data_IF_708846419953
#
_entry.id   IF_708846419953
#
_cell.length_a   1.000
_cell.length_b   1.000
_cell.length_c   1.000
_cell.angle_alpha   90.00
_cell.angle_beta   90.00
_cell.angle_gamma   90.00
#
_symmetry.space_group_name_H-M   'P 1'
#
loop_
_entity.id
_entity.type
_entity.pdbx_description
1 polymer ?
#
# COMPACT_ATOMS: atom_id res chain seq x y z
N UNK A 1 51.99 -0.09 8.29
CA UNK A 1 53.61 0.05 9.82
C UNK A 1 52.76 0.56 10.88
N UNK A 2 52.59 2.05 10.66
CA UNK A 2 52.04 2.49 11.90
C UNK A 2 50.68 2.04 12.71
N UNK A 3 49.45 1.73 11.77
CA UNK A 3 48.65 0.50 12.24
C UNK A 3 49.09 -0.30 13.17
N UNK A 4 49.88 -1.22 13.03
CA UNK A 4 50.61 -2.48 13.65
C UNK A 4 51.00 -1.81 15.07
N UNK A 5 51.86 -0.86 14.75
CA UNK A 5 52.71 -0.18 15.81
C UNK A 5 51.92 0.16 16.92
N UNK A 6 50.34 1.21 16.00
CA UNK A 6 49.56 1.49 17.26
C UNK A 6 48.49 -0.30 17.99
N UNK A 7 48.60 -0.75 17.19
CA UNK A 7 47.92 -2.52 17.71
C UNK A 7 48.72 -2.37 18.86
N UNK A 8 50.15 -2.59 18.85
CA UNK A 8 50.97 -3.41 19.58
C UNK A 8 50.78 -2.93 21.37
N UNK A 9 51.27 -0.93 21.04
CA UNK A 9 50.68 -0.43 22.26
C UNK A 9 49.53 -0.58 22.64
N UNK A 10 48.52 -0.65 22.13
CA UNK A 10 47.36 -0.30 22.91
C UNK A 10 47.06 -1.73 22.84
N UNK A 11 47.13 -3.42 22.60
CA UNK A 11 47.37 -4.59 23.24
C UNK A 11 47.82 -4.58 24.34
N UNK A 12 49.04 -3.63 24.92
CA UNK A 12 50.49 -4.23 25.85
C UNK A 12 49.76 -3.05 27.03
N UNK A 13 48.70 -2.06 26.98
CA UNK A 13 48.05 -1.28 27.65
C UNK A 13 46.74 -1.59 28.05
N UNK A 14 45.99 -2.11 27.81
CA UNK A 14 44.44 -2.57 27.72
C UNK A 14 44.58 -3.63 28.46
N UNK A 15 45.48 -4.80 28.03
CA UNK A 15 45.30 -6.33 27.67
C UNK A 15 45.01 -7.15 27.02
N UNK A 16 44.12 -6.58 25.88
CA UNK A 16 43.41 -6.78 24.86
C UNK A 16 44.06 -7.19 23.56
N UNK A 17 44.12 -8.48 23.72
CA UNK A 17 44.59 -9.66 22.93
C UNK A 17 43.78 -9.65 21.77
N UNK A 18 44.82 -9.30 20.45
CA UNK A 18 43.34 -9.65 19.33
C UNK A 18 42.65 -10.36 18.94
N UNK A 19 42.47 -11.83 19.24
CA UNK A 19 41.60 -12.78 19.36
C UNK A 19 40.42 -12.66 20.63
N UNK A 20 40.54 -11.28 21.33
CA UNK A 20 39.22 -10.95 21.96
C UNK A 20 38.31 -10.53 21.24
N UNK A 21 38.97 -10.00 19.87
CA UNK A 21 38.17 -9.46 18.35
C UNK A 21 37.28 -10.83 17.74
N UNK A 22 38.08 -11.77 17.77
CA UNK A 22 37.55 -13.27 16.63
C UNK A 22 35.92 -12.92 17.13
N UNK A 23 35.47 -13.37 17.65
CA UNK A 23 33.82 -13.61 18.32
C UNK A 23 32.91 -12.05 17.09
N UNK A 24 33.26 -10.87 17.45
CA UNK A 24 33.04 -9.74 17.04
C UNK A 24 33.07 -9.49 15.67
N UNK A 25 33.89 -10.01 14.89
CA UNK A 25 34.64 -10.12 13.43
C UNK A 25 33.63 -11.34 13.04
N UNK A 26 33.56 -12.47 13.22
CA UNK A 26 32.96 -13.47 13.23
C UNK A 26 31.40 -13.27 13.13
N UNK A 27 31.09 -12.27 13.68
CA UNK A 27 29.11 -11.56 13.56
C UNK A 27 29.28 -10.85 12.85
N UNK A 28 30.12 -9.60 13.10
CA UNK A 28 30.23 -8.90 11.26
C UNK A 28 30.10 -10.20 10.13
N UNK A 29 31.04 -10.82 10.25
CA UNK A 29 31.17 -11.58 9.10
C UNK A 29 30.34 -12.51 8.65
N UNK A 30 29.70 -13.18 9.50
CA UNK A 30 28.18 -14.05 9.48
C UNK A 30 27.10 -13.39 9.00
N UNK A 31 26.86 -11.73 9.69
CA UNK A 31 25.47 -10.34 9.12
C UNK A 31 26.16 -10.67 7.75
N UNK A 32 27.31 -10.78 7.36
CA UNK A 32 27.29 -10.00 6.06
C UNK A 32 27.07 -10.98 4.98
N UNK A 33 27.12 -12.45 5.61
CA UNK A 33 26.97 -13.71 4.70
C UNK A 33 24.97 -14.06 4.62
N UNK A 34 24.72 -13.51 5.67
CA UNK A 34 23.50 -14.00 5.83
C UNK A 34 22.37 -12.48 4.83
N UNK A 35 22.89 -11.49 4.50
CA UNK A 35 22.48 -10.08 3.91
C UNK A 35 22.52 -10.59 2.23
N UNK A 36 24.05 -11.14 1.94
CA UNK A 36 23.81 -11.63 0.48
C UNK A 36 22.91 -12.40 0.36
N UNK A 37 22.71 -13.70 1.17
CA UNK A 37 21.67 -14.62 1.29
C UNK A 37 20.62 -14.43 0.56
N UNK A 38 19.91 -13.51 1.63
CA UNK A 38 18.88 -12.77 1.64
C UNK A 38 18.42 -11.95 0.35
N UNK A 39 19.69 -11.07 0.03
CA UNK A 39 19.12 -10.30 -1.34
C UNK A 39 19.27 -11.14 -2.26
N UNK A 40 20.19 -12.31 -2.29
CA UNK A 40 20.38 -13.59 -3.31
C UNK A 40 18.46 -14.02 -3.77
N UNK A 41 18.03 -14.44 -2.75
CA UNK A 41 16.54 -14.79 -2.63
C UNK A 41 16.19 -14.25 -2.99
N UNK A 42 15.76 -13.17 -2.46
CA UNK A 42 14.59 -12.08 -2.73
C UNK A 42 14.99 -11.77 -4.22
N UNK A 43 15.88 -11.74 -4.94
CA UNK A 43 16.15 -11.86 -6.46
C UNK A 43 15.74 -12.40 -7.18
N UNK A 44 15.12 -13.78 -6.66
CA UNK A 44 14.32 -14.88 -7.37
C UNK A 44 13.30 -14.73 -7.42
N UNK A 45 12.49 -13.52 -6.39
CA UNK A 45 11.24 -13.23 -6.49
C UNK A 45 10.56 -13.95 -5.13
N UNK A 46 11.73 -14.15 -4.18
CA UNK A 46 11.05 -14.54 -2.58
C UNK A 46 10.63 -13.56 -2.10
N UNK A 47 9.13 -13.74 -1.23
CA UNK A 47 8.52 -12.72 -0.70
C UNK A 47 9.64 -12.38 0.65
N UNK A 48 9.58 -10.95 1.31
CA UNK A 48 10.47 -10.45 2.13
C UNK A 48 10.46 -11.62 3.21
N UNK A 49 9.60 -11.74 3.63
CA UNK A 49 9.29 -13.02 5.08
C UNK A 49 9.82 -14.49 4.75
N UNK A 50 9.54 -15.04 3.67
CA UNK A 50 9.92 -16.31 3.67
C UNK A 50 11.65 -16.20 3.39
N UNK A 51 11.62 -15.31 2.20
CA UNK A 51 13.45 -14.94 1.81
C UNK A 51 14.43 -14.89 3.13
N UNK A 52 13.90 -13.87 4.40
CA UNK A 52 14.35 -14.20 5.35
C UNK A 52 14.78 -15.35 6.59
N UNK A 53 13.75 -15.83 6.15
CA UNK A 53 13.50 -17.26 7.26
C UNK A 53 14.75 -18.27 6.21
N UNK A 54 14.28 -18.76 5.03
CA UNK A 54 15.26 -19.46 4.21
C UNK A 54 16.87 -18.40 4.20
N UNK A 55 17.26 -17.73 3.98
CA UNK A 55 18.72 -16.90 4.03
C UNK A 55 19.42 -17.06 5.70
N UNK A 56 18.12 -17.15 6.92
CA UNK A 56 18.67 -17.42 8.27
C UNK A 56 18.91 -19.01 8.29
N UNK A 57 17.90 -19.95 7.40
CA UNK A 57 18.78 -21.29 7.50
C UNK A 57 19.78 -21.44 6.94
N UNK A 58 19.67 -21.39 5.77
CA UNK A 58 20.98 -21.61 4.66
C UNK A 58 22.75 -20.83 5.44
N UNK A 59 22.21 -19.66 5.92
CA UNK A 59 23.43 -19.26 7.29
C UNK A 59 23.81 -19.97 8.14
N UNK A 60 22.84 -20.17 8.90
CA UNK A 60 23.25 -21.56 9.43
C UNK A 60 23.75 -22.49 9.24
N UNK A 61 23.20 -23.49 8.56
CA UNK A 61 23.73 -24.77 7.79
C UNK A 61 25.72 -24.22 7.60
N UNK A 62 25.55 -23.37 6.59
CA UNK A 62 26.86 -23.00 6.17
C UNK A 62 27.86 -22.19 7.20
N UNK A 63 27.52 -21.76 8.10
CA UNK A 63 28.15 -21.26 9.27
C UNK A 63 28.45 -22.74 10.07
N UNK A 64 27.73 -23.37 10.18
CA UNK A 64 28.18 -24.65 11.16
C UNK A 64 28.87 -25.97 10.40
N UNK A 65 28.92 -25.77 8.85
CA UNK A 65 29.70 -26.69 8.20
C UNK A 65 31.27 -25.93 8.04
N UNK A 66 30.94 -24.78 7.94
CA UNK A 66 32.79 -23.79 7.18
C UNK A 66 33.43 -24.01 8.63
N UNK A 67 32.57 -23.30 10.01
CA UNK A 67 33.51 -22.91 11.01
C UNK A 67 32.77 -24.46 12.41
N UNK A 68 33.23 -24.99 12.48
CA UNK A 68 32.76 -26.18 13.74
C UNK A 68 33.73 -25.74 14.66
N UNK A 69 34.82 -25.00 14.72
CA UNK A 69 35.81 -25.03 15.94
C UNK A 69 34.58 -23.45 17.08
N UNK A 70 34.01 -22.81 16.24
CA UNK A 70 33.10 -21.92 16.89
C UNK A 70 32.39 -22.67 17.83
N UNK A 71 31.69 -24.25 16.99
CA UNK A 71 30.14 -24.38 18.29
C UNK A 71 30.82 -25.27 18.96
N UNK A 72 32.59 -25.71 19.00
CA UNK A 72 33.14 -26.71 19.59
C UNK A 72 33.42 -25.58 21.07
N UNK A 73 33.80 -24.40 20.93
CA UNK A 73 34.03 -23.10 21.81
C UNK A 73 32.90 -22.75 22.14
N UNK A 74 31.74 -22.83 21.83
CA UNK A 74 30.15 -22.32 22.00
C UNK A 74 29.65 -23.18 23.25
N UNK A 75 30.40 -24.48 22.73
CA UNK A 75 29.27 -25.52 24.02
C UNK A 75 30.53 -25.53 25.11
N UNK A 76 31.17 -24.94 25.40
CA UNK A 76 32.51 -24.87 26.31
C UNK A 76 31.99 -23.58 27.03
N UNK A 77 31.26 -23.03 26.60
CA UNK A 77 30.84 -21.22 27.11
C UNK A 77 29.17 -21.59 27.38
N UNK A 78 28.74 -21.94 28.83
CA UNK A 78 27.97 -21.87 29.29
C UNK A 78 26.53 -20.98 28.72
N UNK A 79 27.17 -19.46 28.70
CA UNK A 79 25.84 -18.82 27.92
C UNK A 79 25.43 -19.13 26.18
N UNK A 80 26.77 -19.76 25.87
CA UNK A 80 26.84 -19.86 24.12
C UNK A 80 25.82 -20.99 24.47
N UNK A 81 26.47 -22.18 24.57
CA UNK A 81 26.22 -23.53 24.81
C UNK A 81 24.59 -23.24 24.87
N UNK A 82 23.35 -22.66 25.51
CA UNK A 82 22.12 -21.92 25.39
C UNK A 82 21.71 -21.64 24.19
N UNK A 83 22.52 -20.49 23.80
CA UNK A 83 22.14 -19.83 22.36
C UNK A 83 22.01 -20.66 21.27
N UNK A 84 23.25 -22.01 21.46
CA UNK A 84 23.51 -22.94 20.02
C UNK A 84 21.95 -23.82 20.43
N UNK A 85 21.74 -24.26 21.52
CA UNK A 85 20.39 -24.63 21.55
C UNK A 85 18.87 -24.09 21.42
N UNK A 86 19.21 -23.22 21.36
CA UNK A 86 17.54 -22.23 21.18
C UNK A 86 17.76 -22.12 19.92
N UNK A 87 18.62 -22.11 19.00
CA UNK A 87 18.20 -21.69 17.32
C UNK A 87 18.49 -23.11 17.11
N UNK A 88 18.88 -23.89 17.25
CA UNK A 88 19.25 -25.60 17.05
C UNK A 88 17.17 -26.13 17.01
N UNK A 89 16.76 -25.50 18.12
CA UNK A 89 15.60 -25.89 18.04
C UNK A 89 14.51 -24.74 17.21
N UNK A 90 15.20 -23.75 16.89
CA UNK A 90 14.20 -22.82 15.84
C UNK A 90 14.67 -23.32 14.88
N UNK A 91 15.26 -24.27 13.82
CA UNK A 91 15.62 -24.31 12.68
C UNK A 91 14.60 -25.42 12.14
N UNK A 92 13.95 -26.50 13.03
CA UNK A 92 13.34 -27.19 12.57
C UNK A 92 11.57 -26.78 12.56
N UNK A 93 11.45 -25.79 13.20
CA UNK A 93 10.08 -24.59 12.91
C UNK A 93 10.52 -23.94 12.39
N UNK A 94 11.49 -23.54 12.02
CA UNK A 94 11.42 -22.61 10.38
C UNK A 94 10.75 -23.74 9.33
N UNK A 95 11.40 -24.17 9.25
CA UNK A 95 11.49 -25.51 7.85
C UNK A 95 9.99 -25.88 7.98
N UNK A 96 9.44 -26.23 8.91
CA UNK A 96 7.98 -26.80 9.19
C UNK A 96 7.22 -25.96 8.60
N UNK A 97 7.07 -24.13 9.25
CA UNK A 97 6.64 -22.81 8.89
C UNK A 97 6.89 -22.78 7.36
N UNK A 98 7.83 -23.24 7.10
CA UNK A 98 8.12 -22.60 5.16
C UNK A 98 7.04 -23.74 4.15
N UNK A 99 7.49 -25.34 4.73
CA UNK A 99 6.91 -26.11 4.32
C UNK A 99 5.26 -25.99 3.92
N UNK A 100 5.12 -25.37 5.29
CA UNK A 100 3.91 -25.73 5.40
C UNK A 100 2.51 -23.81 4.17
N UNK A 101 3.87 -23.13 4.33
CA UNK A 101 3.41 -22.31 3.66
C UNK A 101 3.91 -22.48 1.92
N UNK A 102 4.73 -23.08 1.63
CA UNK A 102 4.87 -23.55 0.53
C UNK A 102 3.86 -24.69 -0.34
N UNK A 103 3.51 -24.99 0.75
CA UNK A 103 2.13 -26.29 0.26
C UNK A 103 0.68 -25.54 0.05
N UNK A 104 0.69 -24.34 1.24
CA UNK A 104 0.05 -23.53 0.28
C UNK A 104 -0.50 -22.85 -0.76
N UNK A 105 1.07 -22.35 -1.45
CA UNK A 105 1.37 -22.16 -2.70
C UNK A 105 1.29 -23.02 -4.04
N UNK A 106 1.61 -24.21 -3.97
CA UNK A 106 1.13 -25.05 -4.62
C UNK A 106 -0.28 -25.39 -5.00
N UNK A 107 -0.51 -25.25 -6.34
CA UNK A 107 -2.12 -25.18 -6.68
C UNK A 107 -2.09 -26.78 -5.82
N UNK A 108 -3.37 -26.61 -5.23
CA UNK A 108 -3.79 -28.35 -4.77
C UNK A 108 -4.51 -29.36 -5.83
N UNK A 109 -3.56 -29.65 -6.64
CA UNK A 109 -4.46 -30.15 -8.07
C UNK A 109 -4.12 -31.57 -8.11
N UNK A 110 -5.41 -32.00 -7.03
CA UNK A 110 -5.44 -33.29 -6.30
C UNK A 110 -6.61 -33.95 -6.56
N UNK A 111 -8.17 -32.67 -7.57
CA UNK A 111 -9.13 -33.46 -8.18
C UNK A 111 -9.06 -33.29 -9.76
N UNK A 112 -8.14 -33.55 -10.53
CA UNK A 112 -8.66 -33.48 -11.96
C UNK A 112 -7.91 -34.95 -12.30
N UNK A 113 -7.54 -35.68 -11.73
CA UNK A 113 -7.31 -37.44 -12.48
C UNK A 113 -8.25 -38.58 -12.01
N UNK A 114 -9.21 -38.06 -12.07
CA UNK A 114 -10.21 -39.96 -11.49
C UNK A 114 -11.47 -38.72 -12.50
N UNK A 115 -11.49 -39.63 -13.68
CA UNK A 115 -12.78 -39.64 -14.67
C UNK A 115 -12.59 -38.38 -15.79
N UNK A 116 -12.20 -38.67 -16.73
CA UNK A 116 -12.36 -38.53 -18.48
C UNK A 116 -11.94 -39.52 -18.96
N UNK A 117 -12.38 -41.06 -18.99
CA UNK A 117 -12.66 -42.11 -19.60
C UNK A 117 -14.05 -41.36 -20.69
N UNK A 118 -13.34 -40.99 -21.60
CA UNK A 118 -14.28 -40.78 -23.14
C UNK A 118 -13.94 -40.63 -24.03
N UNK A 119 -13.26 -41.34 -25.18
CA UNK A 119 -13.45 -41.47 -26.70
C UNK A 119 -14.91 -40.87 -27.11
N UNK A 120 -14.69 -39.66 -27.84
CA UNK A 120 -14.72 -39.83 -29.12
C UNK A 120 -14.24 -38.35 -29.50
N UNK A 121 -14.11 -37.82 -31.23
CA UNK A 121 -13.51 -37.33 -32.42
C UNK A 121 -14.58 -35.76 -32.43
N UNK A 122 -14.35 -34.56 -31.49
CA UNK A 122 -14.35 -33.25 -31.74
C UNK A 122 -13.11 -32.63 -31.50
N UNK A 123 -12.38 -32.05 -32.34
CA UNK A 123 -11.27 -31.39 -32.23
C UNK A 123 -12.04 -29.89 -31.32
N UNK A 124 -11.62 -29.80 -30.18
CA UNK A 124 -11.44 -28.60 -29.29
C UNK A 124 -11.36 -27.60 -29.84
N UNK A 125 -11.91 -26.46 -30.27
CA UNK A 125 -11.01 -25.18 -30.62
C UNK A 125 -10.50 -24.94 -29.42
N UNK A 126 -9.51 -24.62 -29.25
CA UNK A 126 -8.19 -24.43 -28.24
C UNK A 126 -9.33 -22.85 -27.25
N UNK A 127 -9.82 -23.55 -26.55
CA UNK A 127 -10.23 -22.15 -25.43
C UNK A 127 -8.68 -21.56 -25.02
N UNK A 128 -8.68 -20.72 -25.36
CA UNK A 128 -7.34 -19.42 -25.19
C UNK A 128 -7.08 -19.68 -23.36
N UNK A 129 -6.28 -20.38 -22.53
CA UNK A 129 -6.23 -20.47 -21.22
C UNK A 129 -6.10 -19.05 -20.53
N UNK A 130 -7.24 -18.88 -20.05
CA UNK A 130 -7.36 -17.53 -19.03
C UNK A 130 -6.13 -17.23 -19.10
N UNK A 131 -5.51 -16.02 -19.43
CA UNK A 131 -4.47 -15.67 -19.04
C UNK A 131 -4.31 -14.93 -17.96
N UNK A 132 -3.35 -15.98 -17.27
CA UNK A 132 -3.36 -15.76 -15.68
C UNK A 132 -2.59 -14.68 -15.12
N UNK A 133 -1.68 -13.68 -16.34
CA UNK A 133 -1.33 -12.63 -16.32
C UNK A 133 -2.38 -11.30 -15.85
N UNK A 134 -3.44 -11.42 -16.03
CA UNK A 134 -4.35 -10.39 -16.29
C UNK A 134 -4.65 -10.47 -14.25
N UNK A 135 -5.13 -11.40 -13.35
CA UNK A 135 -5.34 -11.24 -12.21
C UNK A 135 -4.34 -10.95 -10.86
N UNK A 136 -2.77 -11.11 -11.80
CA UNK A 136 -1.37 -10.83 -10.83
C UNK A 136 -1.21 -9.17 -11.13
N UNK A 137 -1.84 -8.62 -12.33
CA UNK A 137 -1.88 -6.55 -12.82
C UNK A 137 -2.92 -6.10 -11.96
N UNK A 138 -4.19 -6.89 -11.78
CA UNK A 138 -5.25 -6.32 -10.81
C UNK A 138 -4.94 -6.19 -9.52
N UNK A 139 -4.49 -7.19 -8.92
CA UNK A 139 -3.76 -7.30 -7.55
C UNK A 139 -2.56 -6.38 -7.03
N UNK A 140 -1.47 -6.21 -8.04
CA UNK A 140 -0.53 -4.97 -7.91
C UNK A 140 -1.61 -3.71 -7.93
N UNK A 141 -2.24 -3.51 -8.78
CA UNK A 141 -3.00 -2.15 -8.71
C UNK A 141 -3.66 -1.84 -7.71
N UNK A 142 -4.36 -3.07 -6.82
CA UNK A 142 -4.83 -2.55 -5.49
C UNK A 142 -3.87 -2.25 -4.41
N UNK A 143 -3.08 -3.03 -4.51
CA UNK A 143 -1.80 -3.18 -3.61
C UNK A 143 -1.29 -1.75 -3.73
N UNK A 144 -1.09 -1.14 -4.64
CA UNK A 144 -1.27 -0.29 -5.19
C UNK A 144 -1.83 1.35 -4.56
N UNK A 145 -2.93 0.98 -4.53
CA UNK A 145 -4.03 1.93 -4.63
C UNK A 145 -4.10 1.64 -2.29
N UNK A 146 -3.88 0.64 -2.01
CA UNK A 146 -3.59 0.61 -0.61
C UNK A 146 -2.47 1.57 0.21
N UNK A 147 -1.64 1.27 -0.79
CA UNK A 147 -0.16 2.53 -0.64
C UNK A 147 -0.66 4.19 -0.26
N UNK A 148 -1.17 3.97 -1.69
CA UNK A 148 -0.99 5.62 -2.07
C UNK A 148 -2.34 6.31 -0.70
N UNK A 149 -3.40 5.41 -0.73
CA UNK A 149 -4.48 5.87 0.44
C UNK A 149 -3.74 5.75 1.98
N UNK A 150 -3.02 5.18 2.14
CA UNK A 150 -2.05 4.99 3.70
C UNK A 150 -1.36 6.47 3.68
N UNK A 151 -0.77 6.70 2.34
CA UNK A 151 0.09 8.22 2.76
C UNK A 151 -0.83 9.12 2.32
N UNK A 152 -1.96 9.00 1.83
CA UNK A 152 -3.12 10.28 2.11
C UNK A 152 -3.59 10.72 3.22
N UNK A 153 -4.07 9.29 3.82
CA UNK A 153 -4.43 9.48 5.70
C UNK A 153 -3.34 9.88 6.19
N UNK A 154 -1.90 9.82 5.91
CA UNK A 154 -0.76 10.57 6.89
C UNK A 154 -0.76 12.06 6.46
N UNK A 155 -1.18 12.15 5.29
CA UNK A 155 -0.93 13.80 4.86
C UNK A 155 -2.01 14.69 5.41
N UNK A 156 -3.21 14.02 5.76
CA UNK A 156 -4.71 14.46 6.02
C UNK A 156 -4.50 14.78 7.32
N UNK A 157 -3.72 13.49 8.02
CA UNK A 157 -3.43 13.99 9.98
C UNK A 157 -2.55 14.93 10.09
N UNK A 158 -1.48 15.48 9.34
CA UNK A 158 -0.94 16.30 9.45
C UNK A 158 -1.24 17.75 9.48
N UNK A 159 -2.26 17.64 8.22
CA UNK A 159 -2.72 18.86 7.72
C UNK A 159 -4.05 19.14 9.64
N UNK A 160 -4.60 18.46 9.44
CA UNK A 160 -5.40 18.33 10.83
C UNK A 160 -4.39 19.05 11.90
N UNK A 161 -3.44 18.44 12.28
CA UNK A 161 -2.77 18.87 13.59
C UNK A 161 -2.19 20.45 13.11
N UNK A 162 -1.76 20.93 11.93
CA UNK A 162 -1.14 22.23 11.61
C UNK A 162 -2.53 23.28 11.72
N UNK A 163 -3.47 22.76 11.01
CA UNK A 163 -4.96 23.34 11.38
C UNK A 163 -5.45 23.69 13.07
N UNK A 164 -5.24 22.71 13.54
CA UNK A 164 -5.12 22.87 15.56
C UNK A 164 -4.21 23.93 15.70
N UNK A 165 -2.97 23.61 15.45
CA UNK A 165 -1.87 24.73 15.86
C UNK A 165 -2.36 25.89 15.29
N UNK A 166 -2.71 26.27 14.21
CA UNK A 166 -3.61 27.34 13.55
C UNK A 166 -4.38 28.27 14.92
N UNK A 167 -5.22 27.43 15.01
CA UNK A 167 -6.35 27.83 15.97
C UNK A 167 -5.99 27.83 17.37
N UNK A 168 -4.92 27.19 17.71
CA UNK A 168 -4.20 27.20 19.14
C UNK A 168 -3.67 28.37 19.59
N UNK A 169 -2.98 28.96 18.45
CA UNK A 169 -2.33 30.18 18.66
C UNK A 169 -2.89 31.48 18.15
N UNK A 170 -4.18 31.14 17.56
CA UNK A 170 -5.31 32.02 17.30
C UNK A 170 -5.91 32.47 18.66
N UNK A 171 -7.09 31.15 19.29
CA UNK A 171 -6.99 31.67 20.50
C UNK A 171 -5.90 31.82 22.03
N UNK A 172 -4.78 31.36 21.74
CA UNK A 172 -3.86 31.89 22.61
C UNK A 172 -3.51 32.71 22.90
N UNK A 173 -3.40 34.12 21.98
CA UNK A 173 -2.40 34.95 22.02
C UNK A 173 -2.96 36.08 20.91
N UNK A 174 -4.26 35.40 20.42
CA UNK A 174 -4.44 36.55 19.32
C UNK A 174 -3.18 36.71 17.77
N UNK A 175 -3.94 37.52 16.75
CA UNK A 175 -3.15 37.70 15.62
C UNK A 175 -2.45 39.37 16.22
N UNK A 176 -1.52 38.95 16.73
CA UNK A 176 0.00 39.90 16.80
C UNK A 176 0.57 40.23 15.83
N UNK A 177 1.70 41.22 15.89
CA UNK A 177 2.79 40.67 15.22
C UNK A 177 3.97 40.46 15.14
N UNK A 178 4.12 39.50 16.63
CA UNK A 178 5.06 38.27 16.80
C UNK A 178 4.40 36.82 16.78
N UNK A 179 3.27 36.99 16.38
CA UNK A 179 2.55 35.42 15.99
C UNK A 179 2.06 35.53 14.40
N UNK A 180 2.51 36.43 13.95
CA UNK A 180 2.23 36.19 12.22
C UNK A 180 3.22 35.44 12.03
N UNK A 181 5.10 35.36 11.97
CA UNK A 181 5.76 34.61 11.33
C UNK A 181 5.54 33.37 11.77
N UNK A 182 5.02 32.94 12.78
CA UNK A 182 4.95 31.49 13.55
C UNK A 182 3.18 31.25 12.42
N UNK A 183 2.46 32.02 12.16
CA UNK A 183 0.86 31.32 11.63
C UNK A 183 1.74 30.96 9.95
N UNK A 184 2.63 31.89 9.45
CA UNK A 184 2.37 32.08 8.25
C UNK A 184 3.93 30.76 7.92
N UNK A 185 4.06 30.40 8.73
CA UNK A 185 5.32 28.86 8.88
C UNK A 185 3.99 27.75 8.83
N UNK A 186 3.39 28.02 9.85
CA UNK A 186 2.39 26.69 9.54
C UNK A 186 1.67 26.46 8.39
N UNK A 187 1.32 27.66 7.51
CA UNK A 187 0.14 27.94 6.48
C UNK A 187 1.17 26.99 5.03
N UNK A 188 2.91 27.93 5.10
CA UNK A 188 3.56 27.33 4.33
C UNK A 188 3.87 26.01 4.43
N UNK A 189 3.94 25.11 5.28
CA UNK A 189 4.15 23.54 5.66
C UNK A 189 2.48 23.01 5.36
N UNK A 190 1.32 24.07 6.06
CA UNK A 190 0.01 23.29 5.13
C UNK A 190 -0.03 23.54 3.41
N UNK A 191 0.87 24.17 2.80
CA UNK A 191 0.56 24.06 1.94
C UNK A 191 1.55 22.96 1.24
N UNK A 192 2.66 22.80 1.92
CA UNK A 192 3.64 21.63 1.11
C UNK A 192 2.47 20.26 1.29
N UNK A 193 2.17 19.93 2.53
CA UNK A 193 1.45 18.78 2.80
C UNK A 193 0.13 18.75 1.95
N UNK A 194 -0.59 19.90 1.56
CA UNK A 194 -1.59 20.05 0.40
C UNK A 194 -0.95 19.40 -0.92
N UNK A 195 -0.01 20.26 -1.23
CA UNK A 195 0.37 19.45 -2.50
C UNK A 195 0.80 18.16 -2.71
N UNK A 196 1.43 17.35 -1.29
CA UNK A 196 1.45 16.59 -1.04
C UNK A 196 0.67 15.12 -1.39
N UNK A 197 -0.95 15.57 -0.71
CA UNK A 197 -1.95 15.25 -0.85
C UNK A 197 -2.39 15.43 -2.23
N UNK A 198 -2.87 16.38 -2.93
CA UNK A 198 -3.07 16.41 -4.19
C UNK A 198 -2.12 15.36 -5.20
N UNK A 199 -1.19 15.35 -5.02
CA UNK A 199 -0.51 13.80 -5.88
C UNK A 199 -0.35 13.10 -5.44
N UNK A 200 -0.79 12.26 -4.11
CA UNK A 200 -1.48 11.47 -3.96
C UNK A 200 -2.80 10.67 -4.54
N UNK A 201 -3.70 11.93 -4.53
CA UNK A 201 -5.17 11.67 -5.15
C UNK A 201 -5.04 11.48 -6.31
N UNK A 202 -4.23 12.16 -7.52
CA UNK A 202 -3.61 12.33 -8.71
C UNK A 202 -3.54 10.85 -9.04
N UNK A 203 -2.63 10.19 -8.39
CA UNK A 203 -1.69 8.58 -8.62
C UNK A 203 -3.26 7.76 -8.23
N UNK A 204 -3.93 8.23 -7.15
CA UNK A 204 -4.92 7.33 -6.83
C UNK A 204 -6.19 7.23 -8.05
N UNK A 205 -6.52 8.35 -8.63
CA UNK A 205 -7.14 8.76 -9.84
C UNK A 205 -6.68 7.74 -10.75
N UNK A 206 -5.37 7.95 -10.92
CA UNK A 206 -5.00 7.48 -12.31
C UNK A 206 -4.96 5.81 -12.19
N UNK A 207 -5.18 4.98 -11.19
CA UNK A 207 -5.08 3.78 -10.64
C UNK A 207 -6.53 3.38 -10.86
N UNK A 208 -7.42 4.07 -10.32
CA UNK A 208 -8.83 4.03 -10.65
C UNK A 208 -9.72 4.04 -11.88
N UNK A 209 -8.74 4.78 -12.50
CA UNK A 209 -9.40 4.76 -14.18
C UNK A 209 -8.21 3.96 -15.01
N UNK A 210 -7.61 3.13 -14.31
CA UNK A 210 -7.12 1.71 -14.80
C UNK A 210 -7.44 0.44 -14.59
N UNK A 211 -8.26 0.97 -13.01
CA UNK A 211 -9.05 -0.91 -12.43
C UNK A 211 -10.87 -0.42 -13.23
N UNK A 212 -11.23 0.77 -13.80
CA UNK A 212 -12.55 0.97 -14.53
C UNK A 212 -12.32 0.33 -15.90
N UNK A 213 -11.19 0.21 -16.64
CA UNK A 213 -10.76 0.01 -17.42
C UNK A 213 -10.65 -1.21 -17.91
N UNK A 214 -10.43 -2.00 -16.83
CA UNK A 214 -10.04 -3.30 -16.50
C UNK A 214 -11.55 -4.28 -16.18
N UNK A 215 -12.46 -3.33 -15.46
CA UNK A 215 -13.81 -4.19 -14.70
C UNK A 215 -14.72 -3.67 -16.27
N UNK A 216 -14.47 -2.50 -17.33
CA UNK A 216 -15.17 -2.93 -18.34
C UNK A 216 -14.68 -3.79 -19.47
N UNK A 217 -13.37 -3.73 -19.50
CA UNK A 217 -13.02 -5.52 -20.28
C UNK A 217 -13.50 -6.74 -19.73
N UNK A 218 -13.59 -6.77 -18.29
CA UNK A 218 -14.02 -7.70 -18.18
C UNK A 218 -15.28 -8.12 -18.15
N UNK A 219 -16.07 -7.21 -17.79
CA UNK A 219 -17.55 -7.45 -18.25
C UNK A 219 -17.83 -7.73 -19.22
N UNK A 220 -16.93 -6.73 -20.70
CA UNK A 220 -17.29 -7.12 -21.92
C UNK A 220 -16.77 -8.58 -22.57
N UNK A 221 -16.44 -9.52 -21.93
CA UNK A 221 -15.90 -10.84 -21.81
C UNK A 221 -16.58 -11.29 -21.56
N UNK A 222 -16.92 -11.13 -20.37
CA UNK A 222 -18.60 -12.42 -19.30
C UNK A 222 -19.59 -11.99 -20.43
N UNK A 223 -20.13 -10.97 -20.84
CA UNK A 223 -21.49 -10.97 -21.52
C UNK A 223 -21.38 -11.42 -23.34
N UNK A 224 -19.69 -11.49 -23.47
CA UNK A 224 -19.69 -12.50 -25.10
C UNK A 224 -19.44 -13.41 -24.45
N UNK A 225 -19.04 -14.19 -23.07
CA UNK A 225 -18.90 -15.65 -23.16
C UNK A 225 -20.57 -16.14 -22.37
N UNK A 226 -21.28 -15.31 -21.86
CA UNK A 226 -23.04 -15.56 -21.40
C UNK A 226 -23.79 -15.70 -22.83
N UNK A 227 -23.52 -15.60 -23.99
CA UNK A 227 -24.35 -15.43 -25.27
C UNK A 227 -23.89 -17.65 -25.94
N UNK A 228 -22.76 -17.52 -25.45
CA UNK A 228 -22.17 -18.96 -26.25
C UNK A 228 -22.39 -19.99 -25.16
N UNK A 229 -23.12 -19.76 -23.71
CA UNK A 229 -22.97 -20.87 -22.85
C UNK A 229 -24.62 -21.65 -22.96
N UNK A 230 -24.51 -22.41 -22.29
CA UNK A 230 -25.95 -23.82 -22.02
C UNK A 230 -26.72 -22.65 -21.14
N UNK A 231 -27.93 -22.83 -20.80
CA UNK A 231 -28.38 -22.12 -19.64
C UNK A 231 -28.29 -22.37 -18.58
N UNK A 232 -27.70 -23.97 -18.13
CA UNK A 232 -27.34 -24.24 -16.58
C UNK A 232 -25.88 -23.35 -16.45
N UNK A 233 -25.23 -22.84 -17.55
CA UNK A 233 -23.90 -22.55 -17.00
C UNK A 233 -23.88 -20.85 -17.33
N UNK A 234 -24.80 -19.98 -17.92
CA UNK A 234 -25.57 -19.24 -18.13
C UNK A 234 -25.81 -18.54 -16.73
N UNK A 235 -26.50 -19.37 -15.51
CA UNK A 235 -26.89 -19.01 -14.83
C UNK A 235 -25.71 -18.72 -13.38
N UNK A 236 -24.89 -19.27 -13.37
CA UNK A 236 -23.41 -19.22 -12.80
C UNK A 236 -22.89 -17.25 -13.31
N UNK A 237 -22.80 -17.60 -14.47
CA UNK A 237 -22.40 -16.87 -14.89
C UNK A 237 -22.79 -15.29 -14.94
N UNK A 238 -24.29 -15.39 -14.56
CA UNK A 238 -25.04 -14.51 -14.55
C UNK A 238 -24.58 -13.71 -12.71
N UNK A 239 -24.33 -14.25 -12.33
CA UNK A 239 -24.21 -13.50 -10.91
C UNK A 239 -22.54 -12.47 -11.06
N UNK A 240 -21.74 -13.66 -11.60
CA UNK A 240 -20.56 -12.82 -12.21
C UNK A 240 -20.43 -11.26 -12.64
N UNK A 241 -21.32 -11.37 -13.57
CA UNK A 241 -21.82 -10.43 -14.39
C UNK A 241 -22.34 -9.18 -13.49
N UNK A 242 -23.47 -9.73 -12.74
CA UNK A 242 -24.19 -8.55 -11.34
C UNK A 242 -23.25 -8.46 -10.78
N UNK A 243 -22.25 -8.75 -10.21
CA UNK A 243 -21.23 -8.09 -9.39
C UNK A 243 -20.23 -7.05 -10.30
N UNK A 244 -19.43 -7.49 -11.32
CA UNK A 244 -18.74 -6.83 -11.95
C UNK A 244 -19.51 -5.24 -12.74
N UNK A 245 -20.86 -5.44 -12.74
CA UNK A 245 -21.79 -4.33 -13.03
C UNK A 245 -21.94 -3.68 -11.87
N UNK A 246 -22.04 -3.87 -10.38
CA UNK A 246 -21.68 -3.25 -8.97
C UNK A 246 -20.44 -2.45 -8.74
N UNK A 247 -19.35 -3.49 -9.21
CA UNK A 247 -17.86 -3.06 -9.36
C UNK A 247 -18.13 -1.55 -9.86
N UNK A 248 -18.43 -1.89 -11.46
CA UNK A 248 -18.22 -0.57 -12.39
C UNK A 248 -19.59 0.92 -12.00
N UNK A 249 -20.54 0.71 -11.17
CA UNK A 249 -21.38 1.39 -10.41
C UNK A 249 -20.88 2.42 -9.40
N UNK A 250 -20.06 1.51 -8.63
CA UNK A 250 -19.27 1.81 -7.42
C UNK A 250 -18.36 3.31 -8.03
N UNK A 251 -17.24 2.55 -8.66
CA UNK A 251 -16.83 3.32 -9.43
C UNK A 251 -16.85 4.43 -10.30
N UNK A 252 -17.92 4.90 -10.70
CA UNK A 252 -18.39 5.85 -11.28
C UNK A 252 -19.06 6.67 -10.12
N UNK A 253 -19.38 6.31 -9.06
CA UNK A 253 -19.66 7.20 -7.86
C UNK A 253 -18.84 7.71 -7.01
N UNK A 254 -17.27 6.74 -7.04
CA UNK A 254 -15.96 7.07 -6.63
C UNK A 254 -15.81 8.33 -7.45
N UNK A 255 -15.90 8.38 -9.08
CA UNK A 255 -15.42 9.45 -9.87
C UNK A 255 -16.23 11.10 -9.41
N UNK A 256 -17.43 10.73 -9.18
CA UNK A 256 -18.23 12.33 -8.85
C UNK A 256 -17.99 12.24 -7.80
N UNK A 257 -17.51 11.92 -6.63
CA UNK A 257 -16.74 12.02 -5.31
C UNK A 257 -15.40 13.10 -5.55
N UNK A 258 -14.55 12.43 -6.41
CA UNK A 258 -13.33 12.63 -6.72
C UNK A 258 -13.71 13.86 -7.38
N UNK A 259 -14.56 14.71 -8.46
CA UNK A 259 -15.08 15.83 -8.78
C UNK A 259 -15.22 16.66 -7.72
N UNK A 260 -15.70 16.63 -6.64
CA UNK A 260 -16.36 17.20 -5.90
C UNK A 260 -15.43 18.03 -4.82
N UNK A 261 -14.04 16.81 -4.69
CA UNK A 261 -12.87 17.19 -3.77
C UNK A 261 -12.14 17.78 -4.76
N UNK A 262 -12.16 17.65 -5.77
CA UNK A 262 -10.97 19.06 -6.98
C UNK A 262 -11.48 20.10 -6.96
N UNK A 263 -12.91 20.69 -6.91
CA UNK A 263 -13.72 21.58 -6.69
C UNK A 263 -12.91 22.21 -4.98
N UNK A 264 -13.29 21.20 -4.06
CA UNK A 264 -13.42 21.47 -2.64
C UNK A 264 -11.26 21.96 -2.36
N UNK A 265 -10.74 21.60 -3.46
CA UNK A 265 -9.37 21.43 -3.38
C UNK A 265 -9.00 22.87 -3.73
N UNK A 266 -9.40 22.92 -4.89
CA UNK A 266 -9.52 24.71 -5.40
C UNK A 266 -9.86 25.62 -4.52
N UNK A 267 -11.01 25.84 -4.05
CA UNK A 267 -11.57 26.86 -2.69
C UNK A 267 -10.55 26.85 -2.32
N UNK A 268 -10.30 25.75 -1.17
CA UNK A 268 -9.29 25.89 -0.05
C UNK A 268 -7.83 26.42 -0.25
N UNK A 269 -7.37 26.12 -1.81
CA UNK A 269 -6.13 26.67 -2.31
C UNK A 269 -5.93 28.84 -2.19
N UNK A 270 -7.49 28.37 -2.88
CA UNK A 270 -7.88 30.19 -3.11
C UNK A 270 -7.85 30.65 -1.80
N UNK A 271 -7.99 29.76 -0.43
CA UNK A 271 -8.67 30.61 0.60
C UNK A 271 -7.04 30.72 1.29
N UNK A 272 -6.22 29.69 1.12
CA UNK A 272 -5.08 29.50 2.01
C UNK A 272 -4.38 30.96 1.51
N UNK A 273 -4.30 30.73 0.26
CA UNK A 273 -3.58 32.38 -0.74
C UNK A 273 -3.92 33.46 -0.30
N UNK A 274 -5.47 33.98 0.06
CA UNK A 274 -5.91 34.76 0.62
C UNK A 274 -5.56 35.16 1.89
N UNK A 275 -5.72 34.00 3.03
CA UNK A 275 -4.57 34.26 3.90
C UNK A 275 -3.22 34.65 4.15
N UNK A 276 -2.83 33.79 3.63
CA UNK A 276 -1.29 34.13 3.62
C UNK A 276 -0.61 35.70 2.91
N UNK A 277 -1.48 36.23 2.03
CA UNK A 277 -1.33 37.31 1.54
C UNK A 277 -1.77 38.69 2.43
N UNK A 278 -2.79 38.41 3.09
CA UNK A 278 -3.20 39.38 4.42
C UNK A 278 -2.08 39.34 5.61
N UNK A 279 -1.52 37.99 5.65
CA UNK A 279 -0.78 37.75 6.57
C UNK A 279 0.57 38.79 6.47
N UNK A 280 0.66 38.60 4.80
CA UNK A 280 2.09 39.17 4.10
C UNK A 280 1.96 40.72 4.12
N UNK A 281 0.83 41.51 3.90
CA UNK A 281 1.05 43.02 3.37
C UNK A 281 1.09 43.98 4.49
N UNK A 282 1.09 43.60 6.09
CA UNK A 282 0.53 44.33 6.90
C UNK A 282 2.47 44.93 7.45
N UNK A 283 3.19 44.97 6.96
CA UNK A 283 4.83 46.00 6.69
C UNK A 283 5.13 47.22 5.96
N UNK A 284 4.11 47.61 4.96
CA UNK A 284 4.89 48.55 4.19
C UNK A 284 3.50 49.80 4.06
N UNK A 285 2.48 49.47 4.25
CA UNK A 285 1.09 50.95 4.20
C UNK A 285 0.34 50.55 4.92
N UNK A 286 0.16 51.03 6.17
CA UNK A 286 -1.26 51.25 6.76
C UNK A 286 -1.52 52.47 6.78
N UNK A 287 -1.32 53.33 5.81
CA UNK A 287 -1.54 54.66 5.72
C UNK A 287 -2.54 54.69 4.12
N UNK A 288 -3.96 54.42 4.51
CA UNK A 288 -4.64 54.44 3.14
C UNK A 288 -4.57 53.19 2.13
N UNK A 289 -5.58 52.49 2.69
CA UNK A 289 -6.39 51.72 1.56
C UNK A 289 -7.78 51.78 2.13
N UNK A 290 -8.64 51.76 0.92
CA UNK A 290 -9.92 52.03 0.80
C UNK A 290 -10.84 50.56 1.53
N UNK A 291 -11.72 50.91 2.48
CA UNK A 291 -13.37 50.10 2.60
C UNK A 291 -13.09 49.01 1.24
N UNK A 292 -13.36 47.91 1.99
CA UNK A 292 -13.93 46.67 1.09
C UNK A 292 -15.42 47.01 0.92
N UNK A 293 -15.77 47.13 -0.47
CA UNK A 293 -17.59 47.09 -0.42
C UNK A 293 -18.24 46.17 0.32
N UNK A 294 -19.04 46.40 1.21
CA UNK A 294 -20.31 46.11 1.96
C UNK A 294 -20.15 44.46 0.78
N UNK A 295 -20.46 43.06 0.85
CA UNK A 295 -20.58 41.95 0.18
C UNK A 295 -22.38 41.63 0.26
N UNK A 296 -23.21 42.85 -0.20
CA UNK A 296 -24.37 42.48 0.02
C UNK A 296 -25.05 40.70 -0.10
N UNK A 297 -25.51 40.28 1.14
CA UNK A 297 -26.00 39.25 0.77
C UNK A 297 -26.51 38.53 -0.32
N UNK A 298 -25.54 37.27 -0.52
CA UNK A 298 -26.03 36.44 -1.43
C UNK A 298 -27.57 35.76 -0.88
N UNK A 299 -28.59 36.82 -1.01
CA UNK A 299 -30.17 35.68 -0.76
C UNK A 299 -29.83 34.38 -1.38
N UNK A 300 -29.33 33.24 -0.99
CA UNK A 300 -30.00 31.77 -1.40
C UNK A 300 -31.62 32.06 -1.12
N UNK A 301 -32.08 31.85 -1.97
CA UNK A 301 -33.79 31.43 -2.13
C UNK A 301 -33.82 29.74 -1.84
N UNK A 302 -33.81 29.62 -0.78
CA UNK A 302 -34.19 28.10 -0.46
C UNK A 302 -35.58 27.94 -0.35
N UNK A 303 -35.31 27.42 -1.71
CA UNK A 303 -36.73 26.81 -2.61
C UNK A 303 -36.60 24.94 -1.69
N UNK A 304 -37.56 25.68 -0.64
CA UNK A 304 -37.58 23.78 0.20
C UNK A 304 -38.64 23.02 -1.26
N UNK A 305 -37.17 22.32 -2.09
CA UNK A 305 -37.51 20.87 -2.53
C UNK A 305 -37.84 19.59 -1.23
N UNK A 306 -38.64 20.05 -0.38
CA UNK A 306 -39.92 18.90 0.15
C UNK A 306 -40.32 18.03 -0.92
N UNK A 307 -39.72 16.98 -1.61
CA UNK A 307 -39.61 15.64 -1.87
C UNK A 307 -39.72 14.46 -1.21
N UNK A 308 -40.94 14.28 -0.29
CA UNK A 308 -41.81 12.63 -0.14
C UNK A 308 -40.48 11.93 -0.36
N UNK A 309 -39.94 11.01 0.97
CA UNK A 309 -39.32 9.77 0.69
C UNK A 309 -40.74 8.75 0.78
N UNK A 310 -41.28 8.40 -0.58
CA UNK A 310 -42.35 7.51 -0.80
C UNK A 310 -41.38 6.25 -1.51
N UNK A 311 -41.65 5.37 -0.67
CA UNK A 311 -41.11 3.50 -1.34
C UNK A 311 -41.52 4.04 -2.69
N UNK A 312 -40.62 3.64 -3.70
CA UNK A 312 -40.44 2.94 -4.90
C UNK A 312 -39.73 1.72 -4.82
N UNK A 313 -40.26 0.65 -4.22
CA UNK A 313 -39.83 -0.67 -5.24
C UNK A 313 -40.96 -0.59 -5.61
N UNK A 314 -40.19 -0.48 -7.73
CA UNK A 314 -40.85 -1.01 -8.59
C UNK A 314 -40.30 -1.12 -9.61
N UNK A 315 -39.88 -2.01 -10.42
CA UNK A 315 -39.49 -2.51 -11.89
C UNK A 315 -38.84 -1.65 -12.44
N UNK A 316 -37.47 -1.58 -12.95
CA UNK A 316 -36.76 -1.20 -14.16
C UNK A 316 -36.25 -2.70 -15.21
N UNK A 317 -36.51 -4.18 -14.35
CA UNK A 317 -35.90 -4.99 -14.85
C UNK A 317 -36.66 -5.79 -15.78
N UNK A 318 -37.83 -5.57 -15.84
CA UNK A 318 -38.95 -6.63 -16.96
C UNK A 318 -38.55 -6.30 -18.41
N UNK A 319 -38.38 -5.09 -19.14
CA UNK A 319 -38.11 -4.78 -19.98
C UNK A 319 -37.11 -5.66 -20.85
N UNK A 320 -36.50 -6.56 -20.61
CA UNK A 320 -35.05 -7.20 -21.44
C UNK A 320 -35.73 -8.87 -21.27
N UNK A 321 -36.71 -9.43 -20.83
CA UNK A 321 -37.29 -10.89 -20.95
C UNK A 321 -38.39 -11.09 -22.00
N UNK A 322 -38.76 -9.89 -22.66
CA UNK A 322 -39.95 -9.75 -23.17
C UNK A 322 -39.10 -10.26 -24.85
N UNK A 323 -38.39 -10.82 -25.12
CA UNK A 323 -37.52 -10.29 -26.62
C UNK A 323 -37.21 -11.88 -26.92
N UNK A 324 -37.14 -12.57 -25.68
CA UNK A 324 -36.54 -14.01 -26.15
C UNK A 324 -37.03 -15.25 -25.97
N UNK A 325 -38.72 -14.71 -26.66
CA UNK A 325 -40.35 -16.12 -27.18
C UNK A 325 -40.58 -15.18 -28.44
N UNK A 326 -39.86 -15.03 -28.98
CA UNK A 326 -40.83 -15.07 -30.22
C UNK A 326 -39.07 -15.53 -31.40
#
# INVERSE_FOLDING_TARGET
>A
MILSIAMTVFSYTTGFRLGNLAPLAAVILLSLVALTVFIFIKHIGGNTATSGLAAFIITYFLTRATFPELYAWAQSNQFAAWVDAAILITIPVLIVMLAMKAKSQLPTGRDVLSEIDLSDKATPRAVSKPDTGQFTQKEGLAEQSAKEEKQAAKSEKLMGRDIKAIIDILKTKGITPETKPAIRDVFRDLQRQDSELSRSMNQLKLINQKLEQWDIKGFTQLSQTYNQLTPENQRLLKEAIQVERESIVANKAIQLIEKRIEQFHQEFQRNLNLALNELGHNNAKQANLPTLPKHNGCKTNHKTCSTNSKTSKSSCYDSLEAKSKS
#
